data_IF_919457629518
#
_entry.id   IF_919457629518
#
_cell.length_a   1.000
_cell.length_b   1.000
_cell.length_c   1.000
_cell.angle_alpha   90.00
_cell.angle_beta   90.00
_cell.angle_gamma   90.00
#
_symmetry.space_group_name_H-M   'P 1'
#
loop_
_entity.id
_entity.type
_entity.pdbx_description
1 polymer ?
#
# COMPACT_ATOMS: atom_id res chain seq x y z
N UNK A 1 -8.88 11.37 10.96
CA UNK A 1 -8.67 10.31 11.78
C UNK A 1 -9.58 9.34 12.07
N UNK A 2 -11.11 8.97 12.18
CA UNK A 2 -11.83 8.22 11.99
C UNK A 2 -12.03 6.88 11.34
N UNK A 3 -11.26 7.30 9.98
CA UNK A 3 -11.12 5.98 8.99
C UNK A 3 -10.09 4.98 9.68
N UNK A 4 -9.30 5.31 10.33
CA UNK A 4 -8.34 4.25 11.09
C UNK A 4 -8.77 3.45 12.27
N UNK A 5 -9.33 4.08 12.94
CA UNK A 5 -9.84 3.56 14.20
C UNK A 5 -11.62 3.05 14.10
N UNK A 6 -12.09 2.92 13.14
CA UNK A 6 -13.92 2.76 12.88
C UNK A 6 -13.35 1.44 12.44
N UNK A 7 -13.41 0.30 13.26
CA UNK A 7 -14.01 -1.65 12.68
C UNK A 7 -15.02 -1.52 11.58
N UNK A 8 -16.16 -0.58 11.93
CA UNK A 8 -17.05 -0.67 10.35
C UNK A 8 -16.44 0.03 9.16
N UNK A 9 -15.43 0.82 8.81
CA UNK A 9 -15.16 1.14 7.81
C UNK A 9 -13.92 0.23 6.72
N UNK A 10 -14.82 -0.75 6.47
CA UNK A 10 -14.15 -1.85 5.16
C UNK A 10 -14.07 -1.15 3.72
N UNK A 11 -13.15 -1.29 3.55
CA UNK A 11 -12.58 -1.20 2.08
C UNK A 11 -13.12 -1.61 0.83
N UNK A 12 -13.61 -0.53 -0.15
CA UNK A 12 -14.77 -0.75 -1.23
C UNK A 12 -13.62 -1.85 -2.29
N UNK A 13 -13.60 -3.05 -2.12
CA UNK A 13 -12.56 -3.26 -2.68
C UNK A 13 -12.87 -3.33 -4.20
N UNK A 14 -13.92 -3.29 -4.95
CA UNK A 14 -14.16 -2.74 -6.34
C UNK A 14 -13.02 -1.96 -6.49
N UNK A 15 -13.27 -0.19 -5.75
CA UNK A 15 -12.76 0.87 -5.92
C UNK A 15 -11.27 0.64 -6.14
N UNK A 16 -11.01 0.28 -4.92
CA UNK A 16 -9.36 -0.60 -4.41
C UNK A 16 -8.60 -0.96 -5.73
N UNK A 17 -9.07 -2.06 -6.04
CA UNK A 17 -8.47 -2.87 -7.16
C UNK A 17 -8.54 -2.04 -8.44
N UNK A 18 -9.07 -1.24 -8.75
CA UNK A 18 -9.39 -0.04 -9.87
C UNK A 18 -8.22 0.54 -9.95
N UNK A 19 -7.92 1.26 -8.22
CA UNK A 19 -7.61 1.69 -8.19
C UNK A 19 -5.88 1.77 -8.20
N UNK A 20 -5.43 0.42 -8.06
CA UNK A 20 -4.18 -0.30 -7.47
C UNK A 20 -4.23 -0.47 -9.21
N UNK A 21 -4.90 -0.97 -10.50
CA UNK A 21 -4.81 -0.97 -11.26
C UNK A 21 -4.07 0.28 -12.27
N UNK A 22 -4.60 1.06 -12.04
CA UNK A 22 -4.32 2.51 -12.63
C UNK A 22 -3.38 2.80 -12.10
N UNK A 23 -2.92 2.74 -10.61
CA UNK A 23 -1.01 2.88 -10.41
C UNK A 23 -0.75 2.48 -10.90
N UNK A 24 -1.09 1.24 -10.95
CA UNK A 24 0.33 0.46 -11.98
C UNK A 24 0.47 0.91 -13.51
N UNK A 25 -0.22 1.40 -13.91
CA UNK A 25 -0.13 1.93 -15.44
C UNK A 25 0.58 3.09 -15.26
N UNK A 26 0.61 4.25 -14.17
CA UNK A 26 0.90 5.12 -13.91
C UNK A 26 2.65 4.62 -13.46
N UNK A 27 2.64 3.66 -12.75
CA UNK A 27 4.24 3.16 -12.60
C UNK A 27 5.00 2.99 -13.37
N UNK A 28 4.43 2.24 -14.19
CA UNK A 28 5.21 1.43 -15.65
C UNK A 28 5.50 2.40 -16.93
N UNK A 29 4.28 3.47 -16.64
CA UNK A 29 4.90 4.50 -17.53
C UNK A 29 5.73 5.48 -17.00
N UNK A 30 6.14 5.47 -16.14
CA UNK A 30 6.98 6.62 -15.26
C UNK A 30 8.23 6.19 -15.02
N UNK A 31 8.98 7.52 -15.13
CA UNK A 31 10.80 7.31 -15.07
C UNK A 31 10.65 6.66 -13.67
N UNK A 32 11.70 6.40 -13.15
CA UNK A 32 12.18 5.39 -11.92
C UNK A 32 11.47 6.55 -10.48
N UNK A 33 12.32 8.09 -10.41
CA UNK A 33 11.64 8.76 -9.04
C UNK A 33 10.25 8.60 -9.24
N UNK A 34 9.45 8.92 -10.31
CA UNK A 34 7.83 8.75 -9.97
C UNK A 34 6.99 7.86 -10.04
N UNK A 35 7.90 6.81 -10.33
CA UNK A 35 7.14 5.34 -10.01
C UNK A 35 7.00 5.02 -8.33
N UNK A 36 7.88 5.68 -7.79
CA UNK A 36 8.16 5.16 -6.32
C UNK A 36 6.68 5.48 -5.36
N UNK A 37 5.97 6.97 -5.16
CA UNK A 37 5.05 7.20 -4.61
C UNK A 37 4.09 6.60 -5.27
N UNK A 38 3.42 6.02 -6.60
CA UNK A 38 2.43 5.22 -6.75
C UNK A 38 2.68 3.89 -6.17
N UNK A 39 3.67 3.11 -6.06
CA UNK A 39 4.44 1.69 -5.44
C UNK A 39 4.00 1.84 -4.34
N UNK A 40 4.39 2.73 -3.55
CA UNK A 40 3.77 3.12 -2.08
C UNK A 40 2.37 2.80 -1.81
N UNK A 41 2.04 3.91 -2.75
CA UNK A 41 0.31 3.67 -2.54
C UNK A 41 -0.44 2.34 -2.55
N UNK A 42 0.00 1.87 -3.28
CA UNK A 42 -0.51 0.44 -4.26
C UNK A 42 -0.12 -0.22 -2.73
N UNK A 43 0.94 -0.31 -2.48
CA UNK A 43 1.82 -0.97 -0.84
C UNK A 43 0.63 -1.01 0.19
N UNK A 44 0.11 0.69 0.30
CA UNK A 44 -0.76 1.00 1.53
C UNK A 44 -1.85 0.24 1.23
N UNK A 45 -2.49 0.26 -0.06
CA UNK A 45 -3.96 -0.21 -0.75
C UNK A 45 -4.09 -1.77 -0.08
N UNK A 46 -3.07 -2.64 -0.72
CA UNK A 46 -2.98 -4.02 -0.47
C UNK A 46 -2.93 -3.99 0.96
N UNK A 47 -1.98 -3.44 1.68
CA UNK A 47 -1.91 -3.73 2.88
C UNK A 47 -3.84 -3.77 3.41
N UNK A 48 -4.22 -2.25 3.02
CA UNK A 48 -5.62 -2.30 3.55
C UNK A 48 -6.56 -3.44 3.58
N UNK A 49 -6.21 -3.91 1.68
CA UNK A 49 -7.33 -4.92 1.46
C UNK A 49 -6.75 -6.27 2.31
N UNK A 50 -5.84 -6.39 3.51
CA UNK A 50 -5.33 -7.76 3.67
C UNK A 50 -4.52 -8.84 2.90
N UNK A 51 -4.04 -7.85 1.73
CA UNK A 51 -2.94 -8.93 0.80
C UNK A 51 -1.88 -9.10 0.63
N UNK A 52 -1.20 -10.16 1.05
CA UNK A 52 0.20 -10.28 1.34
C UNK A 52 0.86 -9.58 0.19
N UNK A 53 0.64 -9.28 -0.80
CA UNK A 53 1.41 -8.57 -1.90
C UNK A 53 1.68 -7.17 -1.26
N UNK A 54 1.09 -6.80 -0.31
CA UNK A 54 1.88 -5.57 0.06
C UNK A 54 3.19 -4.78 0.72
N UNK A 55 3.93 -6.80 1.13
CA UNK A 55 5.23 -6.42 1.52
C UNK A 55 5.91 -6.17 0.24
N UNK A 56 5.11 -6.79 -0.77
CA UNK A 56 6.66 -7.30 -2.03
C UNK A 56 7.00 -5.63 -2.59
N UNK A 57 5.79 -5.02 -3.06
CA UNK A 57 5.53 -3.51 -2.95
C UNK A 57 6.10 -2.80 -2.29
N UNK A 58 6.11 -2.65 -0.87
CA UNK A 58 6.70 -2.15 0.13
C UNK A 58 8.51 -2.00 0.16
N UNK A 59 8.89 -3.09 -0.51
CA UNK A 59 10.09 -3.77 -0.27
C UNK A 59 11.04 -2.91 -1.87
N UNK A 60 10.12 -3.17 -2.95
CA UNK A 60 10.22 -2.61 -3.83
C UNK A 60 10.47 -1.50 -3.82
N UNK A 61 9.49 -0.50 -3.21
CA UNK A 61 9.76 0.96 -2.87
C UNK A 61 10.77 1.22 -2.38
N UNK A 62 11.24 0.42 -0.92
CA UNK A 62 12.43 0.80 -0.46
C UNK A 62 13.92 0.58 -0.94
N UNK A 63 13.84 -0.49 -1.86
CA UNK A 63 14.63 -0.98 -2.81
C UNK A 63 15.58 0.73 -3.85
N UNK A 64 13.97 0.96 -4.25
CA UNK A 64 14.24 2.84 -4.75
C UNK A 64 14.61 3.75 -4.49
N UNK A 65 14.40 3.92 -3.14
CA UNK A 65 14.15 4.90 -2.70
C UNK A 65 13.99 4.39 -1.12
N UNK A 66 15.02 4.29 -0.32
CA UNK A 66 15.17 3.90 1.38
C UNK A 66 14.49 4.82 2.27
N UNK A 67 14.33 6.29 1.87
CA UNK A 67 13.73 7.26 2.89
C UNK A 67 12.24 7.48 2.38
N UNK A 68 11.61 6.21 1.55
CA UNK A 68 10.47 5.82 1.27
C UNK A 68 9.45 6.30 2.74
N UNK A 69 9.10 6.87 3.32
CA UNK A 69 8.32 6.74 4.44
C UNK A 69 7.16 5.84 4.71
N UNK A 70 6.07 6.06 3.63
CA UNK A 70 5.04 5.06 3.33
C UNK A 70 5.57 3.65 3.48
N UNK A 71 6.14 3.56 2.71
CA UNK A 71 6.71 1.94 1.86
C UNK A 71 7.71 1.36 3.29
N UNK A 72 8.05 2.32 4.54
CA UNK A 72 8.78 1.92 5.85
C UNK A 72 7.88 1.37 6.54
N UNK A 73 6.51 2.40 6.88
CA UNK A 73 5.39 2.28 7.01
C UNK A 73 5.06 0.35 6.90
N UNK A 74 4.66 0.58 5.81
CA UNK A 74 3.72 -0.96 5.59
C UNK A 74 4.56 -2.13 5.42
N UNK A 75 6.30 -2.24 5.56
CA UNK A 75 6.81 -2.87 5.62
C UNK A 75 6.98 -3.48 7.26
N UNK A 76 7.25 -2.57 7.97
CA UNK A 76 7.29 -2.58 9.25
C UNK A 76 5.97 -3.27 10.16
N UNK A 77 4.33 -2.66 9.49
CA UNK A 77 3.66 -3.13 9.73
C UNK A 77 3.18 -4.85 9.55
N UNK A 78 3.65 -5.13 8.48
CA UNK A 78 3.55 -6.61 7.77
C UNK A 78 4.31 -7.29 8.17
N UNK A 79 5.43 -6.84 8.63
CA UNK A 79 6.73 -7.78 9.49
C UNK A 79 6.17 -8.13 10.61
N UNK A 80 5.35 -7.32 11.53
CA UNK A 80 4.52 -6.98 12.61
C UNK A 80 3.56 -7.93 13.05
N UNK A 81 3.16 -8.07 11.59
CA UNK A 81 1.62 -8.68 11.85
C UNK A 81 0.50 -7.70 12.01
N UNK A 82 1.12 -6.37 12.20
CA UNK A 82 0.03 -5.32 12.11
C UNK A 82 -0.88 -5.36 11.30
N UNK A 83 -2.15 -6.07 11.45
CA UNK A 83 -3.37 -5.47 9.73
C UNK A 83 -4.66 -4.68 10.49
N UNK A 84 -4.79 -4.42 9.18
CA UNK A 84 -6.23 -3.09 9.47
C UNK A 84 -7.16 -3.19 10.58
N UNK A 85 -7.43 -2.27 11.10
CA UNK A 85 -8.78 -2.00 12.37
C UNK A 85 -10.01 -3.22 11.70
N UNK A 86 -10.24 -3.16 10.51
CA UNK A 86 -11.52 -3.83 10.16
C UNK A 86 -11.09 -5.35 10.25
N UNK A 87 -10.23 -5.31 10.12
CA UNK A 87 -9.80 -6.64 10.06
C UNK A 87 -9.56 -8.13 11.15
N UNK A 88 -10.18 -7.57 12.83
CA UNK A 88 -10.75 -7.89 13.46
C UNK A 88 -11.36 -9.08 13.82
#
# INVERSE_FOLDING_TARGET
TCAFEDEGMMPDKERCHAGIGMLLDIAEASPVPYCIQPLAVIAYTLWWLGDPRAMVFALRCLLLDEDCSLAAMIFSAADRGVAPAWCS
#
